data_IF_183442071671
#
_entry.id   IF_183442071671
#
_cell.length_a   1.000
_cell.length_b   1.000
_cell.length_c   1.000
_cell.angle_alpha   90.00
_cell.angle_beta   90.00
_cell.angle_gamma   90.00
#
_symmetry.space_group_name_H-M   'P 1'
#
loop_
_entity.id
_entity.type
_entity.pdbx_description
1 polymer ?
#
# COMPACT_ATOMS: atom_id res chain seq x y z
N UNK A 1 7.95 5.82 -8.98
CA UNK A 1 8.94 6.58 -8.69
C UNK A 1 9.51 7.20 -7.60
N UNK A 2 10.10 7.09 -6.66
CA UNK A 2 10.42 7.70 -5.49
C UNK A 2 11.16 9.09 -6.23
N UNK A 3 11.56 10.63 -5.31
CA UNK A 3 11.52 11.30 -5.41
C UNK A 3 13.76 11.06 -5.50
N UNK A 4 13.52 10.25 -4.51
CA UNK A 4 15.40 9.86 -4.74
C UNK A 4 15.68 9.24 -5.96
N UNK A 5 14.56 8.03 -6.55
CA UNK A 5 15.28 7.33 -7.46
C UNK A 5 15.03 8.11 -9.33
N UNK A 6 14.15 9.40 -8.56
CA UNK A 6 14.31 10.65 -9.71
C UNK A 6 15.35 11.54 -9.74
N UNK A 7 16.08 11.51 -8.55
CA UNK A 7 17.22 12.46 -8.52
C UNK A 7 18.36 11.70 -9.16
N UNK A 8 18.22 10.53 -8.82
CA UNK A 8 19.29 9.15 -9.27
C UNK A 8 19.45 9.18 -10.85
N UNK A 9 17.84 9.14 -11.15
CA UNK A 9 17.62 8.61 -13.11
C UNK A 9 17.64 9.98 -13.64
N UNK A 10 16.90 11.13 -13.30
CA UNK A 10 16.60 12.32 -14.33
C UNK A 10 17.77 12.90 -14.85
N UNK A 11 18.36 13.47 -15.88
CA UNK A 11 19.19 14.17 -16.88
C UNK A 11 19.09 15.49 -16.05
N UNK A 12 20.19 15.79 -15.28
CA UNK A 12 20.30 17.53 -14.58
C UNK A 12 21.63 18.06 -15.51
N UNK A 13 20.96 19.39 -15.34
CA UNK A 13 22.62 20.67 -16.10
C UNK A 13 23.16 20.24 -14.78
N UNK A 14 25.02 20.44 -15.34
CA UNK A 14 25.98 20.27 -14.45
C UNK A 14 25.63 21.16 -12.97
N UNK A 15 25.53 22.05 -12.93
CA UNK A 15 24.66 22.99 -11.62
C UNK A 15 23.47 22.36 -11.23
N UNK A 16 22.79 21.94 -11.72
CA UNK A 16 21.31 20.92 -10.93
C UNK A 16 21.81 20.00 -10.34
N UNK A 17 23.15 18.95 -11.07
CA UNK A 17 23.34 18.01 -10.76
C UNK A 17 24.12 18.28 -9.04
N UNK A 18 25.12 19.35 -9.46
CA UNK A 18 25.67 19.18 -8.17
C UNK A 18 25.09 19.38 -6.95
N UNK A 19 23.88 19.73 -6.56
CA UNK A 19 23.00 20.39 -5.89
C UNK A 19 22.15 19.27 -5.61
N UNK A 20 21.98 18.38 -6.31
CA UNK A 20 21.52 16.84 -6.24
C UNK A 20 21.99 15.72 -5.63
N UNK A 21 23.24 15.85 -5.92
CA UNK A 21 24.20 14.92 -5.39
C UNK A 21 24.59 15.34 -3.85
N UNK A 22 24.40 16.29 -4.13
CA UNK A 22 24.15 16.85 -2.45
C UNK A 22 23.67 16.76 -1.28
N UNK A 23 21.88 16.83 -2.06
CA UNK A 23 20.82 16.59 -1.50
C UNK A 23 20.74 14.97 -1.16
N UNK A 24 21.49 13.88 -2.18
CA UNK A 24 21.70 12.84 -1.90
C UNK A 24 22.10 12.27 -0.98
N UNK A 25 23.58 12.98 -0.93
CA UNK A 25 24.19 12.74 0.19
C UNK A 25 24.25 13.17 1.62
N UNK A 26 23.47 14.61 2.02
CA UNK A 26 23.46 14.98 2.92
C UNK A 26 22.01 15.32 3.00
N UNK A 27 20.75 13.85 3.05
CA UNK A 27 19.52 14.26 3.39
C UNK A 27 19.24 15.04 4.63
N UNK A 28 19.87 15.18 5.72
CA UNK A 28 19.65 15.75 6.55
C UNK A 28 19.47 17.56 6.83
N UNK A 29 20.35 17.68 5.71
CA UNK A 29 20.17 19.47 5.24
C UNK A 29 18.56 20.20 4.71
N UNK A 30 17.35 18.65 4.53
CA UNK A 30 16.78 19.02 4.03
C UNK A 30 15.27 19.70 5.48
N UNK A 31 16.18 19.15 6.63
CA UNK A 31 15.32 20.01 7.85
C UNK A 31 16.06 21.21 8.62
N UNK A 32 17.49 20.94 8.52
CA UNK A 32 18.35 22.38 9.07
C UNK A 32 17.87 23.52 8.17
N UNK A 33 18.28 23.65 6.99
CA UNK A 33 18.81 24.13 5.78
C UNK A 33 17.37 25.19 4.76
N UNK A 34 17.95 26.43 5.22
CA UNK A 34 16.74 27.21 4.06
C UNK A 34 17.42 26.88 2.44
N UNK A 35 16.60 27.37 1.61
CA UNK A 35 16.83 26.95 0.03
C UNK A 35 18.35 27.87 -0.10
N UNK A 36 18.55 29.25 0.36
CA UNK A 36 19.99 29.79 0.19
C UNK A 36 20.54 29.24 0.92
N UNK A 37 20.82 28.57 2.06
CA UNK A 37 22.00 27.99 2.80
C UNK A 37 22.27 26.99 1.77
N UNK A 38 21.30 25.90 1.28
CA UNK A 38 21.83 25.01 0.10
C UNK A 38 22.49 25.14 -1.08
N UNK A 39 22.27 26.25 -1.35
CA UNK A 39 22.10 27.20 -2.56
C UNK A 39 24.05 27.80 -2.57
N UNK A 40 24.19 27.86 -1.32
CA UNK A 40 25.42 28.50 -1.24
C UNK A 40 26.13 27.53 -0.91
N UNK A 41 26.39 26.42 -0.46
CA UNK A 41 26.87 25.52 0.03
C UNK A 41 27.41 24.64 -1.60
N UNK A 42 26.40 24.40 -2.60
CA UNK A 42 26.54 23.96 -3.43
C UNK A 42 26.89 24.71 -4.48
N UNK A 43 27.32 26.28 -3.97
CA UNK A 43 28.05 27.18 -4.98
C UNK A 43 26.54 27.41 -6.34
N UNK A 44 25.47 27.36 -6.01
CA UNK A 44 24.78 27.52 -7.38
C UNK A 44 23.64 28.67 -7.01
N UNK A 45 23.01 29.12 -7.70
CA UNK A 45 21.86 30.06 -7.29
C UNK A 45 20.19 29.36 -6.94
N UNK A 46 19.58 30.34 -6.03
CA UNK A 46 18.36 29.74 -5.61
C UNK A 46 17.45 28.84 -6.45
N UNK A 47 17.43 29.86 -7.82
CA UNK A 47 16.68 29.24 -8.79
C UNK A 47 16.97 28.46 -9.61
N UNK A 48 18.04 27.23 -9.08
CA UNK A 48 18.38 25.99 -9.68
C UNK A 48 17.45 25.34 -8.72
N UNK A 49 17.48 25.59 -7.47
CA UNK A 49 16.94 24.39 -6.46
C UNK A 49 14.59 24.27 -7.31
N UNK A 50 14.59 25.91 -7.57
CA UNK A 50 13.43 25.82 -8.02
C UNK A 50 13.50 24.92 -9.29
N UNK A 51 14.35 25.00 -10.06
CA UNK A 51 14.38 24.26 -11.52
C UNK A 51 14.42 22.04 -11.33
N UNK A 52 15.03 22.24 -10.44
CA UNK A 52 15.00 20.86 -9.64
C UNK A 52 13.57 20.48 -9.75
N UNK A 53 13.23 21.26 -8.88
CA UNK A 53 11.66 20.36 -8.32
C UNK A 53 10.55 20.77 -9.42
N UNK A 54 10.83 22.19 -10.63
CA UNK A 54 9.73 21.62 -11.25
C UNK A 54 10.55 20.16 -12.04
N UNK A 55 11.29 20.25 -12.65
CA UNK A 55 11.88 18.73 -12.90
C UNK A 55 11.26 17.48 -12.49
N UNK A 56 11.76 17.55 -11.66
CA UNK A 56 10.90 16.53 -10.36
C UNK A 56 9.41 16.42 -10.38
N UNK A 57 8.86 17.48 -10.83
CA UNK A 57 7.14 17.41 -11.26
C UNK A 57 6.63 18.05 -10.30
N UNK A 58 7.20 19.38 -9.25
CA UNK A 58 6.48 19.60 -8.35
C UNK A 58 6.32 21.11 -8.93
N UNK A 59 5.50 21.96 -8.47
CA UNK A 59 5.55 23.47 -8.42
C UNK A 59 6.37 23.90 -7.84
N UNK A 60 6.96 23.65 -7.04
CA UNK A 60 8.03 24.58 -6.09
C UNK A 60 9.12 23.81 -5.22
N UNK A 61 10.24 24.63 -5.14
CA UNK A 61 11.27 23.96 -3.57
C UNK A 61 10.24 23.52 -2.77
N UNK A 62 9.32 24.64 -2.36
CA UNK A 62 8.79 24.11 -0.79
C UNK A 62 7.92 22.69 -1.10
N UNK A 63 7.29 22.76 -1.82
CA UNK A 63 6.29 21.48 -2.33
C UNK A 63 7.81 20.19 -2.46
N UNK A 64 8.29 20.40 -2.86
CA UNK A 64 9.28 19.43 -3.55
C UNK A 64 10.25 19.06 -2.35
N UNK A 65 10.59 19.69 -1.48
CA UNK A 65 11.29 19.20 0.17
C UNK A 65 10.10 19.28 0.94
N UNK A 66 9.55 19.29 1.19
CA UNK A 66 8.69 18.69 1.73
C UNK A 66 8.04 17.13 1.74
N UNK A 67 7.73 16.99 0.30
CA UNK A 67 7.91 15.82 0.34
C UNK A 67 8.77 14.70 0.20
N UNK A 68 10.06 15.40 -0.56
CA UNK A 68 11.26 14.43 -0.26
C UNK A 68 11.57 14.62 1.74
N UNK A 69 11.62 15.18 2.41
CA UNK A 69 11.31 14.40 3.11
C UNK A 69 10.48 13.93 3.95
N UNK A 70 9.41 13.68 3.83
CA UNK A 70 8.09 13.00 3.95
C UNK A 70 8.97 11.44 3.53
N UNK A 71 9.29 11.32 2.05
CA UNK A 71 9.71 10.32 1.61
C UNK A 71 11.19 9.96 2.74
N UNK A 72 12.41 10.57 3.23
CA UNK A 72 13.49 10.38 3.29
C UNK A 72 13.11 9.57 4.85
N UNK A 73 12.51 10.44 5.81
CA UNK A 73 11.86 9.72 6.80
C UNK A 73 11.51 8.47 7.30
N UNK A 74 10.57 8.36 5.92
CA UNK A 74 9.48 7.30 5.86
C UNK A 74 10.63 5.89 5.43
N UNK A 75 11.89 6.25 4.66
CA UNK A 75 13.23 5.35 4.58
C UNK A 75 14.03 5.23 5.29
N UNK A 76 14.52 6.18 6.47
CA UNK A 76 15.19 5.73 7.71
C UNK A 76 14.20 5.64 9.03
N UNK A 77 13.43 5.79 9.22
CA UNK A 77 12.44 5.47 10.28
C UNK A 77 12.14 4.29 11.06
N UNK A 78 12.18 3.16 9.94
CA UNK A 78 12.23 2.02 10.39
C UNK A 78 13.52 0.66 9.89
N UNK A 79 14.82 1.17 9.93
CA UNK A 79 15.96 0.51 9.60
C UNK A 79 16.41 -0.70 10.61
N UNK A 80 15.13 -1.32 11.00
CA UNK A 80 15.49 -2.88 10.62
C UNK A 80 16.77 -3.08 9.55
N UNK A 81 18.04 -3.08 9.98
CA UNK A 81 19.15 -3.70 8.71
C UNK A 81 18.57 -5.00 7.97
N UNK A 82 17.92 -5.34 7.56
CA UNK A 82 17.21 -6.69 7.12
C UNK A 82 16.47 -6.12 5.75
N UNK A 83 17.32 -6.97 4.66
CA UNK A 83 16.99 -6.52 2.96
C UNK A 83 16.11 -7.55 3.33
N UNK A 84 14.79 -6.77 2.89
CA UNK A 84 13.62 -7.25 2.33
C UNK A 84 13.80 -8.22 1.19
N UNK A 85 14.81 -7.89 0.44
CA UNK A 85 14.77 -9.00 -0.65
C UNK A 85 15.84 -10.53 -0.05
N UNK A 86 16.43 -10.41 0.76
CA UNK A 86 17.31 -11.74 1.66
C UNK A 86 17.32 -11.59 2.63
N UNK A 87 16.54 -11.42 3.46
CA UNK A 87 16.08 -11.10 4.63
C UNK A 87 17.09 -12.03 5.96
N UNK A 88 17.58 -13.06 5.44
CA UNK A 88 18.65 -13.75 6.23
C UNK A 88 19.46 -15.21 5.42
N UNK A 89 20.83 -15.31 5.96
CA UNK A 89 21.98 -15.71 5.37
C UNK A 89 21.65 -16.95 5.37
N UNK A 90 22.25 -18.10 4.64
CA UNK A 90 22.61 -18.95 3.99
C UNK A 90 22.86 -19.80 5.63
N UNK A 91 23.77 -19.51 6.37
CA UNK A 91 24.49 -20.10 7.91
C UNK A 91 23.54 -19.53 8.96
N UNK A 92 22.76 -18.83 8.70
CA UNK A 92 21.61 -18.00 10.14
C UNK A 92 21.32 -18.95 10.34
N UNK A 93 21.27 -19.02 11.64
CA UNK A 93 20.24 -20.16 12.33
C UNK A 93 18.89 -20.62 12.41
N UNK A 94 18.28 -21.10 12.53
CA UNK A 94 16.59 -21.31 12.45
C UNK A 94 16.09 -19.91 13.63
N UNK A 95 16.07 -20.03 14.66
CA UNK A 95 15.73 -19.25 15.73
C UNK A 95 16.27 -17.87 15.21
N UNK A 96 17.80 -17.82 14.54
CA UNK A 96 17.93 -16.54 13.88
C UNK A 96 17.01 -16.10 12.45
N UNK A 97 16.72 -16.80 11.82
CA UNK A 97 15.65 -16.83 10.76
C UNK A 97 14.34 -16.35 11.01
N UNK A 98 14.03 -16.64 12.09
CA UNK A 98 12.77 -16.32 12.90
C UNK A 98 12.52 -15.10 13.75
N UNK A 99 13.56 -14.83 14.18
CA UNK A 99 13.53 -13.51 14.99
C UNK A 99 14.33 -12.18 13.13
N UNK A 100 14.69 -12.78 12.58
CA UNK A 100 14.75 -11.91 11.48
C UNK A 100 13.41 -11.53 10.43
N UNK A 101 12.81 -12.93 10.35
CA UNK A 101 11.40 -12.43 9.54
C UNK A 101 10.17 -12.17 10.76
N UNK A 102 10.12 -12.23 11.84
CA UNK A 102 8.79 -11.32 12.72
C UNK A 102 9.56 -9.50 12.63
N UNK A 103 10.95 -9.54 13.14
CA UNK A 103 11.23 -7.70 13.07
C UNK A 103 10.83 -7.47 11.39
N UNK A 104 11.10 -8.07 10.34
CA UNK A 104 11.07 -7.64 9.07
C UNK A 104 9.42 -7.30 8.92
N UNK A 105 8.44 -8.21 9.27
CA UNK A 105 6.98 -8.38 9.77
C UNK A 105 6.48 -7.00 10.15
N UNK A 106 7.12 -6.79 11.35
CA UNK A 106 6.66 -5.62 12.49
C UNK A 106 7.28 -4.27 11.54
N UNK A 107 7.82 -4.09 10.55
CA UNK A 107 8.41 -2.80 10.40
C UNK A 107 7.82 -2.45 9.21
N UNK A 108 7.62 -3.74 8.07
CA UNK A 108 6.71 -3.30 7.30
C UNK A 108 5.37 -3.15 7.82
N UNK A 109 4.74 -3.60 8.72
CA UNK A 109 3.49 -2.77 9.20
C UNK A 109 3.59 -1.54 9.59
N UNK A 110 4.55 -1.32 10.34
CA UNK A 110 4.85 -0.01 10.63
C UNK A 110 4.68 0.66 9.40
N UNK A 111 5.47 0.89 8.75
CA UNK A 111 5.88 1.01 7.17
C UNK A 111 4.53 1.63 6.66
N UNK A 112 3.82 0.69 6.48
CA UNK A 112 2.52 0.73 5.95
C UNK A 112 1.82 1.63 6.44
N UNK A 113 1.40 1.41 7.94
CA UNK A 113 0.33 2.41 8.80
C UNK A 113 1.29 3.97 8.37
N UNK A 114 2.26 4.09 8.32
CA UNK A 114 2.72 5.42 8.62
C UNK A 114 2.31 6.27 7.14
N UNK A 115 2.11 5.33 5.97
CA UNK A 115 1.64 5.62 4.42
C UNK A 115 0.57 6.08 4.46
N UNK A 116 -0.38 5.87 5.19
CA UNK A 116 -1.37 5.51 4.81
C UNK A 116 -2.21 6.97 6.19
N UNK A 117 -3.02 7.63 5.37
CA UNK A 117 -3.70 9.39 6.08
C UNK A 117 -5.25 9.08 6.48
N UNK A 118 -5.45 9.47 7.05
CA UNK A 118 -7.00 9.70 7.50
C UNK A 118 -7.66 9.67 6.28
N UNK A 119 -8.02 10.99 5.94
CA UNK A 119 -8.46 11.49 4.43
C UNK A 119 -8.65 10.40 3.19
N UNK A 120 -7.51 9.43 2.84
CA UNK A 120 -7.49 8.27 1.90
C UNK A 120 -8.52 6.94 2.45
N UNK A 121 -8.42 7.02 3.72
CA UNK A 121 -8.92 5.72 4.24
C UNK A 121 -10.92 6.06 4.22
N UNK A 122 -10.66 7.30 4.88
CA UNK A 122 -12.17 7.70 5.02
C UNK A 122 -12.84 7.61 3.17
N UNK A 123 -12.21 8.16 2.69
CA UNK A 123 -12.54 8.27 1.17
C UNK A 123 -12.71 6.53 1.24
N UNK A 124 -11.40 5.39 0.72
CA UNK A 124 -11.99 4.14 1.08
C UNK A 124 -13.52 3.64 1.50
N UNK A 125 -13.15 3.94 2.89
CA UNK A 125 -14.75 3.81 3.84
C UNK A 125 -15.60 3.86 3.34
N UNK A 126 -15.90 5.15 2.58
CA UNK A 126 -17.21 5.81 2.15
C UNK A 126 -17.39 4.93 0.40
N UNK A 127 -16.27 4.45 -0.02
CA UNK A 127 -16.44 3.84 -1.46
C UNK A 127 -16.84 2.18 -0.91
N UNK A 128 -16.94 2.16 -0.16
CA UNK A 128 -16.93 0.44 0.04
C UNK A 128 -18.47 0.40 0.75
N UNK A 129 -18.53 1.41 1.31
CA UNK A 129 -20.29 1.09 1.98
C UNK A 129 -20.62 1.42 1.38
N UNK A 130 -21.04 2.64 0.09
CA UNK A 130 -22.03 2.90 -0.72
C UNK A 130 -21.65 1.71 -2.16
N UNK A 131 -20.79 0.77 -2.50
CA UNK A 131 -20.61 -0.14 -3.04
C UNK A 131 -22.08 -1.52 -3.00
N UNK A 132 -22.55 -1.71 -4.59
CA UNK A 132 -23.35 -3.06 -4.05
C UNK A 132 -22.59 -4.04 -4.43
N UNK A 133 -21.38 -3.93 -5.22
CA UNK A 133 -20.35 -5.08 -5.85
C UNK A 133 -19.36 -4.42 -5.41
N UNK A 134 -18.34 -5.59 -4.78
CA UNK A 134 -16.80 -4.92 -4.80
C UNK A 134 -15.74 -5.81 -5.46
N UNK A 135 -15.44 -5.36 -6.62
CA UNK A 135 -14.45 -6.42 -7.65
C UNK A 135 -13.37 -6.26 -7.68
N UNK A 136 -12.27 -7.17 -7.30
CA UNK A 136 -10.93 -6.92 -6.80
C UNK A 136 -10.23 -7.51 -8.35
N UNK A 137 -9.17 -6.60 -8.33
CA UNK A 137 -8.32 -7.45 -9.73
C UNK A 137 -6.82 -7.21 -8.94
N UNK A 138 -6.07 -8.33 -9.28
CA UNK A 138 -4.69 -8.46 -8.38
C UNK A 138 -4.12 -8.89 -9.49
N UNK A 139 -2.65 -8.93 -9.72
CA UNK A 139 -1.66 -9.57 -10.37
C UNK A 139 -0.97 -11.15 -9.88
N UNK A 140 -1.31 -12.52 -10.35
CA UNK A 140 -1.02 -13.78 -10.37
C UNK A 140 -0.39 -13.93 -8.73
N UNK A 141 0.99 -13.49 -8.13
CA UNK A 141 1.19 -14.36 -7.06
C UNK A 141 0.59 -14.05 -5.52
N UNK A 142 -0.32 -13.29 -5.81
CA UNK A 142 -0.91 -12.86 -4.48
C UNK A 142 -2.41 -13.01 -4.56
N UNK A 143 -3.08 -13.42 -5.66
CA UNK A 143 -4.77 -13.73 -5.62
C UNK A 143 -5.02 -14.15 -4.45
N UNK A 144 -4.11 -15.00 -3.67
CA UNK A 144 -5.04 -15.92 -2.58
C UNK A 144 -5.35 -14.59 -1.44
N UNK A 145 -4.99 -13.66 -1.23
CA UNK A 145 -4.64 -12.57 -0.38
C UNK A 145 -6.01 -12.05 -0.57
N UNK A 146 -6.32 -11.16 -1.74
CA UNK A 146 -7.95 -10.81 -2.24
C UNK A 146 -9.02 -11.57 -2.15
N UNK A 147 -8.74 -12.64 -2.07
CA UNK A 147 -9.79 -13.92 -1.96
C UNK A 147 -9.94 -14.00 0.33
N UNK A 148 -9.06 -13.92 0.54
CA UNK A 148 -9.64 -13.89 2.47
C UNK A 148 -10.30 -12.50 2.64
N UNK A 149 -9.58 -11.11 1.65
CA UNK A 149 -10.51 -10.43 2.44
C UNK A 149 -12.17 -10.12 1.84
N UNK A 150 -12.19 -10.67 0.31
CA UNK A 150 -13.42 -10.81 0.04
C UNK A 150 -14.51 -12.45 0.95
N UNK A 151 -13.69 -13.27 0.98
CA UNK A 151 -14.42 -14.17 2.04
C UNK A 151 -14.89 -13.23 3.73
N UNK A 152 -14.10 -12.62 4.38
CA UNK A 152 -14.29 -11.70 4.98
C UNK A 152 -15.35 -10.42 5.18
N UNK A 153 -15.36 -10.12 3.83
CA UNK A 153 -16.61 -9.11 3.61
C UNK A 153 -17.81 -9.86 3.29
N UNK A 154 -17.53 -10.60 2.45
CA UNK A 154 -19.28 -11.75 1.93
C UNK A 154 -19.89 -12.65 3.85
N UNK A 155 -19.03 -12.76 4.59
CA UNK A 155 -19.26 -13.01 5.78
C UNK A 155 -20.18 -11.58 6.31
N UNK A 156 -20.32 -10.25 6.06
CA UNK A 156 -21.01 -9.56 6.82
C UNK A 156 -22.04 -8.29 5.37
N UNK A 157 -21.99 -9.48 4.14
CA UNK A 157 -22.84 -9.63 3.24
C UNK A 157 -22.13 -8.11 1.95
N UNK A 158 -21.12 -7.92 2.32
CA UNK A 158 -20.74 -7.01 1.61
C UNK A 158 -20.45 -8.29 -0.20
N UNK A 159 -20.85 -7.84 -1.09
CA UNK A 159 -20.71 -8.73 -1.95
C UNK A 159 -19.26 -8.27 -3.02
N UNK A 160 -18.46 -9.40 -2.54
CA UNK A 160 -17.41 -9.21 -2.78
C UNK A 160 -16.56 -10.13 -3.84
N UNK A 161 -16.13 -9.81 -4.92
CA UNK A 161 -15.62 -10.67 -5.95
C UNK A 161 -13.74 -10.54 -6.10
N UNK A 162 -13.27 -11.98 -6.97
CA UNK A 162 -12.11 -11.25 -7.06
C UNK A 162 -12.03 -11.90 -8.93
N UNK A 163 -11.00 -11.34 -9.48
CA UNK A 163 -11.08 -11.52 -10.96
C UNK A 163 -10.28 -12.76 -10.67
N UNK A 164 -9.89 -14.10 -11.11
CA UNK A 164 -9.84 -15.19 -11.30
C UNK A 164 -8.95 -15.81 -12.04
N UNK A 165 -9.78 -15.52 -13.60
CA UNK A 165 -9.59 -16.03 -14.64
C UNK A 165 -8.52 -15.09 -15.38
N UNK A 166 -7.42 -15.65 -15.79
CA UNK A 166 -6.44 -14.86 -16.41
C UNK A 166 -6.56 -14.93 -18.27
N UNK A 167 -6.99 -13.41 -18.49
CA UNK A 167 -6.73 -12.90 -19.64
C UNK A 167 -8.59 -12.78 -19.46
N UNK A 168 -9.21 -13.00 -18.68
CA UNK A 168 -10.80 -12.31 -18.76
C UNK A 168 -11.18 -11.07 -17.88
N UNK A 169 -9.85 -10.77 -17.11
CA UNK A 169 -10.13 -9.40 -16.05
C UNK A 169 -10.55 -8.37 -16.81
N UNK A 170 -10.21 -7.87 -18.18
CA UNK A 170 -10.67 -6.95 -19.11
C UNK A 170 -11.93 -6.83 -19.33
N UNK A 171 -12.84 -7.96 -19.64
CA UNK A 171 -14.18 -7.85 -19.86
C UNK A 171 -15.18 -8.49 -18.32
N UNK A 172 -14.44 -8.75 -17.48
CA UNK A 172 -15.11 -8.58 -15.95
C UNK A 172 -14.81 -7.03 -15.43
N UNK A 173 -13.96 -6.47 -16.05
CA UNK A 173 -13.73 -4.63 -15.85
C UNK A 173 -14.72 -3.80 -16.94
N UNK A 174 -15.40 -4.71 -18.07
CA UNK A 174 -16.11 -3.89 -18.67
C UNK A 174 -17.76 -3.96 -18.27
N UNK A 175 -17.95 -5.73 -17.76
CA UNK A 175 -19.03 -5.89 -17.60
C UNK A 175 -19.74 -5.84 -15.79
N UNK A 176 -18.62 -4.91 -15.10
CA UNK A 176 -19.16 -4.43 -13.57
C UNK A 176 -20.43 -4.13 -13.72
N UNK A 177 -21.62 -4.75 -12.67
CA UNK A 177 -22.54 -4.18 -12.41
C UNK A 177 -22.78 -2.80 -11.86
N UNK A 178 -23.62 -2.05 -11.91
CA UNK A 178 -23.67 -1.13 -11.72
C UNK A 178 -24.06 -0.89 -10.21
N UNK A 179 -23.02 0.41 -9.69
CA UNK A 179 -22.68 0.61 -8.41
C UNK A 179 -21.84 -0.15 -7.84
N UNK A 180 -20.91 -1.19 -8.88
CA UNK A 180 -19.16 -1.52 -8.22
C UNK A 180 -17.92 -0.51 -8.07
N UNK A 181 -17.74 -1.06 -6.64
CA UNK A 181 -16.61 -0.33 -6.43
C UNK A 181 -15.32 -1.34 -6.44
N UNK A 182 -14.48 -0.65 -7.36
CA UNK A 182 -13.21 -1.61 -7.99
C UNK A 182 -12.13 -1.46 -7.12
N UNK A 183 -11.58 -2.52 -6.65
CA UNK A 183 -9.80 -2.26 -6.30
C UNK A 183 -8.99 -3.16 -6.59
N UNK A 184 -7.69 -2.50 -7.23
CA UNK A 184 -6.88 -2.48 -7.92
C UNK A 184 -5.28 -3.05 -7.01
N UNK A 185 -5.42 -4.07 -6.82
CA UNK A 185 -3.76 -4.36 -6.57
C UNK A 185 -2.61 -4.37 -7.30
N UNK A 186 -1.99 -3.79 -7.23
CA UNK A 186 -0.57 -4.41 -8.24
C UNK A 186 0.35 -3.44 -7.65
N UNK A 187 1.86 -4.75 -7.46
CA UNK A 187 2.85 -3.72 -6.85
C UNK A 187 3.46 -2.72 -7.24
N UNK A 188 4.12 -2.51 -8.47
CA UNK A 188 4.46 -1.63 -9.73
C UNK A 188 4.14 -0.46 -9.62
N UNK A 189 2.18 -0.60 -9.87
CA UNK A 189 1.27 -0.33 -10.64
C UNK A 189 1.72 0.67 -11.66
N UNK A 190 2.69 -0.47 -12.38
CA UNK A 190 3.06 0.06 -13.89
C UNK A 190 2.52 -1.17 -15.48
N UNK A 191 2.13 -2.12 -14.44
CA UNK A 191 1.40 -3.44 -15.43
C UNK A 191 0.72 -3.19 -16.32
N UNK A 192 0.99 -3.65 -17.70
CA UNK A 192 0.19 -3.33 -18.83
C UNK A 192 -1.20 -3.73 -18.65
N UNK A 193 -1.34 -5.07 -18.09
CA UNK A 193 -2.87 -5.99 -18.01
C UNK A 193 -3.35 -4.81 -16.74
N UNK A 194 -2.68 -4.08 -15.94
CA UNK A 194 -3.58 -3.55 -14.90
C UNK A 194 -4.14 -2.18 -15.49
N UNK A 195 -3.17 -1.31 -16.43
CA UNK A 195 -3.73 0.23 -17.09
C UNK A 195 -4.56 -0.41 -17.67
N UNK A 196 -4.58 -1.32 -18.56
CA UNK A 196 -5.74 -1.33 -18.84
C UNK A 196 -7.34 -1.99 -18.72
N UNK A 197 -6.93 -2.65 -17.38
CA UNK A 197 -8.45 -2.71 -16.38
C UNK A 197 -8.71 -1.33 -15.96
N UNK A 198 -7.42 -0.47 -15.11
CA UNK A 198 -7.48 0.89 -14.95
C UNK A 198 -8.67 1.66 -16.06
N UNK A 199 -8.13 2.09 -17.57
CA UNK A 199 -8.70 2.60 -18.16
C UNK A 199 -10.06 2.29 -18.85
N UNK A 200 -10.46 0.94 -18.72
CA UNK A 200 -11.72 0.47 -18.75
C UNK A 200 -12.75 0.84 -17.54
N UNK A 201 -12.19 0.57 -16.15
CA UNK A 201 -12.72 1.37 -15.02
C UNK A 201 -13.16 2.40 -15.00
N UNK A 202 -12.48 3.26 -15.64
CA UNK A 202 -12.68 4.54 -15.53
C UNK A 202 -13.85 5.44 -16.75
N UNK A 203 -13.30 4.69 -18.24
CA UNK A 203 -14.57 5.18 -19.36
C UNK A 203 -15.84 4.58 -18.63
N UNK A 204 -16.17 3.11 -18.32
CA UNK A 204 -17.34 3.06 -17.47
C UNK A 204 -18.04 3.81 -16.10
N UNK A 205 -16.97 4.55 -15.82
CA UNK A 205 -17.58 5.46 -14.57
C UNK A 205 -17.20 4.67 -13.28
N UNK A 206 -16.64 3.26 -13.07
CA UNK A 206 -16.55 2.80 -12.14
C UNK A 206 -15.50 3.37 -10.48
N UNK A 207 -15.96 3.80 -9.73
CA UNK A 207 -14.87 3.80 -8.63
C UNK A 207 -13.96 2.83 -8.47
N UNK A 208 -12.73 3.69 -8.04
CA UNK A 208 -11.66 2.77 -8.09
C UNK A 208 -10.44 3.01 -7.03
N UNK A 209 -10.77 2.00 -6.10
CA UNK A 209 -9.46 2.09 -5.16
C UNK A 209 -7.64 1.38 -5.56
N UNK A 210 -6.84 1.93 -5.78
CA UNK A 210 -5.85 1.23 -5.78
C UNK A 210 -4.71 1.04 -4.92
N UNK A 211 -4.18 0.10 -4.87
CA UNK A 211 -3.21 -0.23 -3.64
C UNK A 211 -1.79 -0.72 -4.25
N UNK A 212 -1.31 -0.09 -4.32
CA UNK A 212 -0.03 -0.16 -5.03
C UNK A 212 1.72 0.74 -4.06
N UNK A 213 2.71 0.09 -4.81
CA UNK A 213 3.71 0.97 -4.07
C UNK A 213 4.01 2.61 -3.73
N UNK A 214 3.95 2.71 -2.98
CA UNK A 214 4.38 4.25 -2.61
C UNK A 214 5.37 5.40 -3.73
N UNK A 215 5.22 6.01 -4.35
CA UNK A 215 6.01 6.85 -5.00
C UNK A 215 4.87 6.98 -6.43
N UNK A 216 5.32 7.97 -7.16
CA UNK A 216 5.02 8.29 -8.36
C UNK A 216 4.94 7.01 -9.57
N UNK A 217 3.67 6.98 -9.88
CA UNK A 217 3.59 5.22 -10.72
C UNK A 217 1.89 5.67 -11.40
N UNK A 218 1.82 5.03 -13.22
CA UNK A 218 0.63 4.98 -13.17
C UNK A 218 -0.85 5.00 -12.58
N UNK A 219 -0.73 3.49 -11.66
CA UNK A 219 -2.11 3.79 -10.74
C UNK A 219 -1.78 4.50 -10.22
N UNK A 220 -1.35 4.85 -8.88
CA UNK A 220 -0.98 6.49 -7.91
C UNK A 220 -1.62 7.45 -8.56
N UNK A 221 -1.53 7.81 -9.77
CA UNK A 221 -2.19 8.88 -10.81
C UNK A 221 -3.87 8.46 -11.16
N UNK A 222 -4.46 7.63 -11.75
CA UNK A 222 -5.38 7.33 -12.48
C UNK A 222 -6.59 6.39 -11.49
N UNK A 223 -6.07 5.93 -9.95
CA UNK A 223 -7.29 5.50 -9.48
C UNK A 223 -8.25 6.44 -8.28
N UNK A 224 -9.18 6.82 -8.25
CA UNK A 224 -9.95 7.95 -7.46
C UNK A 224 -9.42 7.66 -6.19
N UNK A 225 -9.21 6.42 -5.38
CA UNK A 225 -8.63 6.76 -4.20
C UNK A 225 -7.15 5.85 -4.30
N UNK A 226 -6.42 6.68 -3.78
CA UNK A 226 -5.25 5.58 -3.82
C UNK A 226 -4.39 5.42 -2.03
N UNK A 227 -4.07 4.43 -1.91
CA UNK A 227 -3.62 3.12 -0.21
C UNK A 227 -2.05 2.88 -0.85
N UNK A 228 -1.23 3.77 -0.71
CA UNK A 228 0.21 3.39 -0.87
C UNK A 228 0.77 2.20 -0.03
N UNK A 229 1.36 0.95 -0.63
CA UNK A 229 2.67 0.47 0.16
C UNK A 229 3.69 0.36 0.44
N UNK A 230 4.53 -0.69 0.94
CA UNK A 230 6.03 -0.55 0.94
C UNK A 230 6.79 -0.42 -0.10
N UNK A 231 7.98 -0.46 -0.34
CA UNK A 231 8.53 -0.54 -1.91
C UNK A 231 10.18 -0.68 -1.58
N UNK A 232 10.13 -2.12 -0.33
CA UNK A 232 11.58 -2.40 0.39
C UNK A 232 11.75 -3.64 -0.96
N UNK A 233 10.65 -4.17 -1.61
CA UNK A 233 11.20 -5.38 -2.53
C UNK A 233 11.65 -5.11 -4.12
N UNK A 234 12.79 -5.31 -4.64
CA UNK A 234 13.35 -5.71 -6.31
C UNK A 234 12.29 -6.56 -6.80
N UNK A 235 12.13 -6.37 -8.19
CA UNK A 235 11.40 -7.03 -8.87
C UNK A 235 11.90 -8.52 -9.20
N UNK A 236 13.04 -8.85 -9.36
CA UNK A 236 13.77 -9.86 -9.85
C UNK A 236 14.04 -10.67 -8.86
N UNK A 237 15.15 -9.85 -8.03
CA UNK A 237 16.92 -10.54 -6.78
C UNK A 237 16.10 -11.07 -5.40
N UNK A 238 14.68 -10.69 -5.33
CA UNK A 238 13.94 -11.27 -3.85
C UNK A 238 13.72 -12.22 -3.48
N UNK A 239 13.83 -13.15 -2.89
CA UNK A 239 13.31 -14.90 -3.01
C UNK A 239 12.24 -15.17 -2.80
N UNK A 240 11.29 -14.37 -1.98
CA UNK A 240 10.11 -14.38 -1.75
C UNK A 240 9.13 -12.43 -1.88
N UNK A 241 7.65 -13.07 -1.66
CA UNK A 241 7.10 -12.05 -1.78
C UNK A 241 6.66 -11.82 -0.27
N UNK A 242 7.68 -10.90 0.71
CA UNK A 242 7.31 -10.93 1.72
C UNK A 242 6.92 -9.73 2.61
N UNK A 243 7.24 -8.52 2.00
CA UNK A 243 6.86 -7.17 2.90
C UNK A 243 5.61 -6.60 1.73
N UNK A 244 5.76 -7.02 0.90
CA UNK A 244 4.63 -6.77 -0.53
C UNK A 244 3.49 -7.11 0.06
N UNK A 245 3.37 -8.50 0.31
CA UNK A 245 2.24 -9.68 0.71
C UNK A 245 1.76 -8.98 2.27
N UNK A 246 2.65 -8.63 3.14
CA UNK A 246 1.74 -8.15 4.23
C UNK A 246 1.64 -7.21 4.58
N UNK A 247 2.34 -6.02 3.69
CA UNK A 247 1.47 -4.55 3.26
C UNK A 247 -0.08 -4.18 2.76
N UNK A 248 -0.06 -5.68 1.62
CA UNK A 248 -1.53 -5.87 1.15
C UNK A 248 -2.13 -6.28 2.40
N UNK A 249 -2.47 -7.60 2.82
CA UNK A 249 -2.93 -7.92 3.88
C UNK A 249 -3.60 -7.38 4.70
N UNK A 250 -1.84 -6.37 5.50
CA UNK A 250 -2.99 -5.41 6.56
C UNK A 250 -3.69 -4.39 5.93
N UNK A 251 -3.24 -3.79 4.68
CA UNK A 251 -4.46 -2.71 4.22
C UNK A 251 -5.96 -3.34 4.09
N UNK A 252 -5.86 -4.24 3.57
CA UNK A 252 -7.23 -5.15 3.36
C UNK A 252 -7.84 -5.66 4.56
N UNK A 253 -7.24 -5.60 5.87
CA UNK A 253 -7.36 -5.93 7.04
C UNK A 253 -7.95 -4.66 7.64
N UNK A 254 -7.02 -3.73 7.38
CA UNK A 254 -7.31 -1.94 8.02
C UNK A 254 -9.20 -1.84 7.27
N UNK A 255 -9.00 -1.68 5.75
CA UNK A 255 -10.33 -1.61 4.90
C UNK A 255 -11.24 -2.43 6.16
N UNK A 256 -11.01 -3.80 5.77
CA UNK A 256 -12.31 -4.80 6.41
C UNK A 256 -12.67 -4.19 7.73
N UNK A 257 -12.19 -3.99 8.66
CA UNK A 257 -12.48 -3.60 9.81
C UNK A 257 -12.59 -2.16 9.96
N UNK A 258 -12.37 -1.11 9.13
CA UNK A 258 -13.08 0.39 9.32
C UNK A 258 -14.53 -0.17 8.20
N UNK A 259 -15.20 -0.75 7.81
CA UNK A 259 -16.44 -1.13 7.46
C UNK A 259 -17.08 -1.88 8.28
N UNK A 260 -16.49 -3.37 8.76
CA UNK A 260 -17.07 -3.65 10.48
C UNK A 260 -17.71 -3.02 11.20
N UNK A 261 -16.73 -2.20 11.17
CA UNK A 261 -16.96 -0.70 12.82
C UNK A 261 -18.08 -0.21 12.28
N UNK A 262 -18.68 -0.28 10.90
CA UNK A 262 -19.84 1.32 10.68
C UNK A 262 -20.91 0.45 11.31
N UNK A 263 -21.16 -0.93 11.22
CA UNK A 263 -22.39 -1.24 11.58
C UNK A 263 -22.05 -2.88 12.95
N UNK A 264 -20.97 -1.80 13.82
CA UNK A 264 -20.38 -3.14 14.81
C UNK A 264 -21.15 -4.27 15.58
N UNK A 265 -22.53 -3.77 16.04
CA UNK A 265 -22.93 -4.46 16.86
C UNK A 265 -23.83 -5.52 15.80
N UNK A 266 -24.68 -5.08 14.67
CA UNK A 266 -25.27 -5.96 14.01
C UNK A 266 -24.44 -6.60 12.91
N UNK A 267 -22.90 -6.42 12.75
CA UNK A 267 -21.88 -7.58 12.73
C UNK A 267 -21.55 -8.21 13.19
N UNK A 268 -21.24 -8.40 14.77
CA UNK A 268 -20.81 -9.19 15.65
C UNK A 268 -21.86 -9.98 15.63
N UNK A 269 -22.82 -9.58 15.91
CA UNK A 269 -24.24 -10.36 16.02
C UNK A 269 -24.50 -11.25 15.76
N UNK A 270 -24.33 -11.13 13.74
CA UNK A 270 -24.24 -11.84 12.40
C UNK A 270 -23.30 -12.77 12.47
N UNK A 271 -22.21 -12.39 12.92
CA UNK A 271 -20.59 -13.24 12.73
C UNK A 271 -20.87 -14.31 13.56
N UNK A 272 -21.54 -13.82 15.42
CA UNK A 272 -20.96 -14.86 16.78
C UNK A 272 -22.54 -15.68 15.90
N UNK A 273 -23.35 -15.46 15.72
CA UNK A 273 -24.68 -16.41 14.95
C UNK A 273 -24.55 -17.27 13.49
N UNK A 274 -23.47 -16.86 13.01
CA UNK A 274 -23.16 -17.69 12.15
C UNK A 274 -22.18 -18.95 12.44
N UNK A 275 -21.39 -18.34 13.28
CA UNK A 275 -20.15 -19.36 13.79
C UNK A 275 -20.94 -20.11 14.72
N UNK A 276 -21.92 -20.14 15.25
CA UNK A 276 -22.69 -21.12 16.58
C UNK A 276 -23.44 -22.03 15.24
N UNK A 277 -23.23 -21.77 13.94
CA UNK A 277 -24.51 -22.43 12.95
C UNK A 277 -23.50 -23.46 12.70
N UNK A 278 -22.10 -22.87 12.20
CA UNK A 278 -20.83 -23.72 10.98
C UNK A 278 -20.38 -24.03 11.85
N UNK A 279 -19.67 -23.56 12.97
CA UNK A 279 -18.57 -23.93 13.47
C UNK A 279 -18.36 -24.72 14.91
N UNK A 280 -17.99 -26.28 14.50
CA UNK A 280 -18.80 -27.27 15.60
C UNK A 280 -17.31 -27.52 15.97
N UNK A 281 -16.44 -27.43 15.99
CA UNK A 281 -15.16 -28.02 16.43
C UNK A 281 -15.62 -27.32 17.71
N UNK A 282 -14.40 -28.46 18.47
CA UNK A 282 -14.04 -28.40 20.15
C UNK A 282 -12.48 -27.94 20.29
N UNK A 283 -12.32 -27.76 20.82
CA UNK A 283 -10.82 -27.55 21.85
C UNK A 283 -11.14 -27.36 22.93
N UNK A 284 -9.44 -28.16 23.07
CA UNK A 284 -9.09 -28.44 24.92
C UNK A 284 -8.66 -27.24 25.57
N UNK A 285 -7.83 -26.15 24.95
CA UNK A 285 -7.50 -25.06 25.06
C UNK A 285 -8.82 -23.94 25.27
N UNK A 286 -9.02 -23.41 26.86
CA UNK A 286 -10.07 -22.89 28.13
C UNK A 286 -9.90 -21.57 27.25
N UNK A 287 -8.84 -20.95 26.72
CA UNK A 287 -8.46 -19.48 26.17
C UNK A 287 -9.48 -19.51 24.44
N UNK A 288 -9.56 -20.50 23.95
CA UNK A 288 -10.29 -20.94 22.85
C UNK A 288 -11.85 -21.38 23.13
N UNK A 289 -11.96 -21.47 24.26
CA UNK A 289 -13.32 -21.64 24.80
C UNK A 289 -14.64 -20.83 24.68
N UNK A 290 -15.86 -20.90 23.83
CA UNK A 290 -16.44 -19.98 23.59
C UNK A 290 -17.45 -19.76 25.57
N UNK A 291 -17.56 -18.86 25.86
CA UNK A 291 -18.06 -18.97 27.13
C UNK A 291 -19.29 -19.10 26.87
N UNK A 292 -20.24 -20.20 28.07
CA UNK A 292 -21.52 -20.63 27.75
C UNK A 292 -22.21 -19.99 28.67
N UNK A 293 -21.75 -18.57 28.71
CA UNK A 293 -22.43 -17.11 29.21
C UNK A 293 -23.79 -16.65 28.32
N UNK A 294 -23.64 -16.59 27.25
CA UNK A 294 -24.60 -15.84 26.12
C UNK A 294 -26.14 -16.58 25.86
N UNK A 295 -26.73 -17.58 26.44
CA UNK A 295 -27.67 -18.12 26.76
C UNK A 295 -28.88 -17.35 27.51
N UNK A 296 -28.40 -16.03 28.58
CA UNK A 296 -29.18 -15.28 29.24
C UNK A 296 -29.79 -14.26 28.92
N UNK A 297 -30.50 -13.98 28.35
CA UNK A 297 -31.27 -12.55 28.22
C UNK A 297 -32.51 -12.66 27.44
#
# INVERSE_FOLDING_TARGET
MLIREKMETIKFSPAEKEVVDYLLRYPEVLDEKTMQEIAAETYTQPSTLIRIAKKLGFAGWVECKKAYQEEHDYLTRNFVDIDANLPFKANDSIMTISKKMASLGQSTIEDTLSLIHHDSLQQAKQMLLKAKHIQIFATNANMLIPQDFALKMNRIKHHTAVSTIKGEDVYTAYTCPEGTCAILISYTGESNAMKQIANILKSEGIPTIGITSIGDNYLSRVVDCYLPITTREKLYSKIGNFTVNLSVIYLLDVLYSIVFAEKYEENLAHIIRLGKIADKRKTSSDIMQEDASGEKT
#
